data_IF_048513893550
#
_entry.id   IF_048513893550
#
_cell.length_a   1.000
_cell.length_b   1.000
_cell.length_c   1.000
_cell.angle_alpha   90.00
_cell.angle_beta   90.00
_cell.angle_gamma   90.00
#
_symmetry.space_group_name_H-M   'P 1'
#
loop_
_entity.id
_entity.type
_entity.pdbx_description
1 polymer ?
#
# COMPACT_ATOMS: atom_id res chain seq x y z
N UNK A 1 -20.65 8.43 24.64
CA UNK A 1 -18.98 7.33 24.42
C UNK A 1 -17.69 8.24 24.34
N UNK A 2 -17.72 7.99 25.63
CA UNK A 2 -16.13 9.35 26.20
C UNK A 2 -14.49 8.56 25.32
N UNK A 3 -14.10 9.11 24.51
CA UNK A 3 -12.82 9.15 24.40
C UNK A 3 -11.87 8.55 25.35
N UNK A 4 -11.14 7.81 26.10
CA UNK A 4 -10.26 7.50 26.85
C UNK A 4 -9.25 8.26 26.42
N UNK A 5 -8.30 9.33 27.20
CA UNK A 5 -7.58 9.46 26.79
C UNK A 5 -6.35 8.15 27.09
N UNK A 6 -5.57 8.34 25.82
CA UNK A 6 -4.44 7.06 26.16
C UNK A 6 -3.15 7.51 26.66
N UNK A 7 -2.99 6.96 27.92
CA UNK A 7 -2.15 7.47 28.89
C UNK A 7 -0.49 6.22 28.89
N UNK A 8 -0.33 6.33 27.65
CA UNK A 8 0.73 6.26 27.41
C UNK A 8 1.71 7.08 26.51
N UNK A 9 2.92 7.65 26.96
CA UNK A 9 3.34 9.24 26.62
C UNK A 9 4.21 8.35 25.02
N UNK A 10 4.12 7.51 24.51
CA UNK A 10 4.75 6.95 23.26
C UNK A 10 3.54 6.72 22.23
N UNK A 11 2.03 6.88 22.38
CA UNK A 11 1.11 7.06 21.64
C UNK A 11 0.13 8.05 21.68
N UNK A 12 0.67 9.07 21.92
CA UNK A 12 0.50 10.54 21.89
C UNK A 12 0.69 11.26 20.58
N UNK A 13 0.40 10.34 19.51
CA UNK A 13 0.89 11.14 17.74
C UNK A 13 -0.14 12.23 17.33
N UNK A 14 0.34 13.65 17.79
CA UNK A 14 -0.60 14.54 16.91
C UNK A 14 -1.24 14.32 15.97
N UNK A 15 -2.61 15.04 15.82
CA UNK A 15 -3.77 14.46 14.67
C UNK A 15 -2.54 14.92 13.50
N UNK A 16 -2.11 15.80 13.39
CA UNK A 16 -1.15 16.60 12.68
C UNK A 16 -0.16 15.77 11.68
N UNK A 17 0.80 14.96 13.17
CA UNK A 17 1.33 13.79 12.88
C UNK A 17 0.94 13.02 12.40
N UNK A 18 -0.01 12.03 12.68
CA UNK A 18 -0.65 10.75 12.41
C UNK A 18 -1.66 11.00 11.52
N UNK A 19 -1.39 12.27 10.63
CA UNK A 19 -1.89 12.31 9.36
C UNK A 19 -0.97 11.39 7.97
N UNK A 20 -1.42 10.59 7.34
CA UNK A 20 -0.76 8.82 6.83
C UNK A 20 0.26 9.96 5.88
N UNK A 21 -0.66 10.72 5.09
CA UNK A 21 0.32 11.73 4.32
C UNK A 21 0.03 13.49 4.08
N UNK A 22 1.10 13.65 4.51
CA UNK A 22 1.45 15.33 4.09
C UNK A 22 1.57 16.01 2.94
N UNK A 23 2.86 15.00 2.59
CA UNK A 23 4.08 14.72 1.31
C UNK A 23 3.92 13.62 0.64
N UNK A 24 2.96 13.03 0.38
CA UNK A 24 3.33 11.90 -0.50
C UNK A 24 3.31 11.95 -2.04
N UNK A 25 4.49 11.30 -2.83
CA UNK A 25 3.87 11.36 -4.56
C UNK A 25 3.63 9.64 -4.43
N UNK A 26 2.25 9.81 -5.31
CA UNK A 26 1.67 8.61 -5.79
C UNK A 26 2.32 8.43 -7.51
N UNK A 27 2.20 7.26 -7.40
CA UNK A 27 2.68 6.86 -9.24
C UNK A 27 1.88 5.21 -8.80
N UNK A 28 1.16 5.62 -10.54
CA UNK A 28 0.37 3.92 -10.63
C UNK A 28 0.57 4.25 -12.28
N UNK A 29 0.92 2.61 -12.82
CA UNK A 29 0.68 2.03 -14.00
C UNK A 29 0.68 1.23 -14.25
N UNK A 30 -0.85 0.92 -15.39
CA UNK A 30 -1.44 -0.43 -15.61
C UNK A 30 -1.03 -0.59 -17.15
N UNK A 31 -1.18 -1.68 -17.39
CA UNK A 31 -1.17 -1.86 -18.98
C UNK A 31 -2.16 -3.21 -19.47
N UNK A 32 -2.75 -2.82 -19.74
CA UNK A 32 -3.77 -3.87 -20.57
C UNK A 32 -3.41 -4.72 -21.63
N UNK A 33 -2.87 -5.85 -21.54
CA UNK A 33 -2.17 -6.86 -22.22
C UNK A 33 -3.15 -7.24 -23.58
N UNK A 34 -4.00 -7.62 -23.11
CA UNK A 34 -5.36 -7.99 -23.67
C UNK A 34 -6.41 -7.56 -23.12
N UNK A 35 -7.83 -8.37 -23.73
CA UNK A 35 -8.89 -8.31 -22.76
C UNK A 35 -8.98 -9.20 -21.22
N UNK A 36 -8.12 -10.21 -21.19
CA UNK A 36 -8.10 -11.07 -20.05
C UNK A 36 -6.71 -10.62 -18.58
N UNK A 37 -5.82 -9.60 -19.63
CA UNK A 37 -4.42 -9.74 -18.92
C UNK A 37 -4.12 -8.36 -18.35
N UNK A 38 -3.84 -7.85 -17.33
CA UNK A 38 -3.22 -6.66 -16.97
C UNK A 38 -2.34 -7.36 -15.92
N UNK A 39 -1.54 -5.99 -16.23
CA UNK A 39 -0.28 -6.16 -15.35
C UNK A 39 -0.30 -4.75 -15.17
N UNK A 40 0.50 -4.29 -13.55
CA UNK A 40 1.34 -2.75 -13.59
C UNK A 40 1.59 -2.75 -11.46
N UNK A 41 1.84 -1.42 -11.70
CA UNK A 41 2.37 -1.00 -10.28
C UNK A 41 1.93 -0.63 -9.75
N UNK A 42 2.53 0.42 -8.30
CA UNK A 42 2.00 1.60 -7.53
C UNK A 42 3.32 1.64 -7.06
N UNK A 43 3.52 2.77 -6.96
CA UNK A 43 4.76 3.28 -6.21
C UNK A 43 4.48 4.44 -5.31
N UNK A 44 5.20 4.28 -3.97
CA UNK A 44 4.21 5.59 -2.93
C UNK A 44 5.50 5.95 -2.52
N UNK A 45 5.83 7.18 -2.68
CA UNK A 45 7.11 7.94 -1.67
C UNK A 45 6.64 9.23 -1.05
N UNK A 46 7.63 8.68 0.45
CA UNK A 46 7.37 9.94 1.46
C UNK A 46 8.22 11.20 1.16
N UNK A 47 7.86 12.37 0.33
CA UNK A 47 8.82 13.30 0.51
C UNK A 47 9.54 14.21 1.88
N UNK A 48 8.67 13.51 2.82
CA UNK A 48 9.18 13.88 4.42
C UNK A 48 10.43 13.01 5.10
N UNK A 49 10.00 11.52 4.96
CA UNK A 49 10.57 11.08 5.59
C UNK A 49 11.79 9.99 4.34
N UNK A 50 11.95 10.39 3.61
CA UNK A 50 12.36 9.86 2.11
C UNK A 50 12.16 8.78 2.04
N UNK A 51 11.57 7.93 2.46
CA UNK A 51 10.95 6.25 2.43
C UNK A 51 9.54 6.22 1.46
N UNK A 52 9.75 4.77 0.91
CA UNK A 52 9.23 4.66 -0.73
C UNK A 52 7.98 3.02 0.17
N UNK A 53 6.98 3.17 -1.17
CA UNK A 53 6.70 1.68 -1.11
C UNK A 53 6.30 1.16 -2.71
N UNK A 54 6.68 -0.06 -2.98
CA UNK A 54 6.24 -0.34 -4.47
C UNK A 54 5.38 -1.31 -4.15
N UNK A 55 4.63 -1.38 -5.08
CA UNK A 55 4.13 -2.77 -5.81
C UNK A 55 3.88 -3.05 -7.12
N UNK A 56 4.07 -4.51 -7.27
CA UNK A 56 3.84 -5.08 -8.56
C UNK A 56 2.51 -6.10 -9.05
N UNK A 57 1.68 -5.94 -9.68
CA UNK A 57 0.88 -7.01 -9.69
C UNK A 57 1.11 -7.97 -11.19
N UNK A 58 -0.21 -8.60 -11.19
CA UNK A 58 -0.45 -9.52 -12.50
C UNK A 58 -1.85 -10.30 -12.13
N UNK A 59 -2.95 -9.69 -13.03
CA UNK A 59 -4.07 -9.95 -12.85
C UNK A 59 -4.61 -10.44 -14.08
N UNK A 60 -5.61 -11.46 -14.02
CA UNK A 60 -5.97 -12.40 -14.59
C UNK A 60 -7.89 -12.40 -14.57
N UNK A 61 -8.42 -11.83 -15.61
CA UNK A 61 -9.73 -11.36 -15.68
C UNK A 61 -10.39 -12.01 -17.22
N UNK A 62 -11.14 -13.49 -16.99
CA UNK A 62 -11.68 -14.13 -17.99
C UNK A 62 -12.87 -13.32 -18.54
N UNK A 63 -13.58 -12.62 -17.30
CA UNK A 63 -14.87 -11.84 -17.71
C UNK A 63 -15.49 -11.12 -16.62
N UNK A 64 -16.22 -10.08 -16.66
CA UNK A 64 -16.59 -9.00 -15.75
C UNK A 64 -16.76 -9.68 -14.04
N UNK A 65 -16.78 -10.72 -13.77
CA UNK A 65 -17.29 -11.45 -13.01
C UNK A 65 -16.49 -12.04 -11.87
N UNK A 66 -15.06 -12.30 -12.56
CA UNK A 66 -13.99 -12.97 -12.09
C UNK A 66 -12.98 -12.28 -12.05
N UNK A 67 -12.23 -12.00 -11.42
CA UNK A 67 -10.48 -11.90 -11.63
C UNK A 67 -9.75 -12.63 -10.43
N UNK A 68 -8.57 -12.86 -10.91
CA UNK A 68 -7.47 -13.54 -9.45
C UNK A 68 -6.77 -12.46 -10.39
N UNK A 69 -5.98 -12.08 -8.82
CA UNK A 69 -4.36 -11.37 -8.43
C UNK A 69 -3.55 -11.60 -7.86
N UNK A 70 -2.12 -11.44 -8.27
CA UNK A 70 -0.74 -12.04 -7.63
C UNK A 70 0.04 -10.72 -8.07
N UNK A 71 -0.39 -10.19 -5.98
CA UNK A 71 0.89 -9.29 -5.74
C UNK A 71 1.79 -9.03 -5.30
N UNK A 72 3.08 -8.32 -5.67
CA UNK A 72 4.11 -8.40 -4.66
C UNK A 72 4.69 -6.60 -4.18
N UNK A 73 4.14 -6.59 -2.57
CA UNK A 73 4.82 -5.59 -2.06
C UNK A 73 6.09 -5.46 -1.35
N UNK A 74 7.04 -4.28 -1.91
CA UNK A 74 7.79 -3.93 -1.05
C UNK A 74 7.91 -2.78 -0.41
N UNK A 75 8.54 -2.71 0.85
CA UNK A 75 8.53 -1.40 1.85
C UNK A 75 10.12 -1.03 1.62
N UNK A 76 10.59 0.57 1.58
CA UNK A 76 11.49 0.70 2.32
C UNK A 76 11.77 2.49 2.83
N UNK A 77 12.56 2.03 4.26
CA UNK A 77 12.39 3.25 4.81
C UNK A 77 13.79 3.23 6.18
N UNK A 78 13.94 4.63 6.37
CA UNK A 78 14.40 3.95 7.45
C UNK A 78 14.08 3.99 9.08
N UNK A 79 14.82 3.33 10.06
CA UNK A 79 14.11 2.73 11.64
C UNK A 79 12.95 3.71 12.12
N UNK A 80 12.01 3.62 12.39
CA UNK A 80 11.22 4.35 13.18
C UNK A 80 9.81 5.02 12.44
N UNK A 81 10.24 5.07 10.64
CA UNK A 81 9.24 5.90 9.81
C UNK A 81 8.04 4.93 9.54
N UNK A 82 7.07 5.43 9.07
CA UNK A 82 6.17 4.31 8.67
C UNK A 82 5.79 3.25 7.70
N UNK A 83 6.66 3.81 6.80
CA UNK A 83 7.56 2.68 5.73
C UNK A 83 8.56 2.12 6.72
N UNK A 84 9.60 2.36 6.98
CA UNK A 84 10.44 1.73 8.01
C UNK A 84 10.02 0.61 8.73
N UNK A 85 9.06 0.94 9.37
CA UNK A 85 8.12 -0.23 10.22
C UNK A 85 8.18 -1.46 9.75
N UNK A 86 8.15 -1.43 8.27
CA UNK A 86 8.04 -2.64 7.06
C UNK A 86 8.65 -2.41 6.24
N UNK A 87 10.21 -2.38 6.19
CA UNK A 87 11.54 -2.52 5.60
C UNK A 87 11.48 -3.96 5.32
N UNK A 88 11.25 -5.18 6.36
CA UNK A 88 11.34 -6.20 6.35
C UNK A 88 10.07 -7.18 6.00
N UNK A 89 9.06 -6.47 5.68
CA UNK A 89 7.90 -6.79 5.92
C UNK A 89 7.41 -7.37 4.27
N UNK A 90 8.17 -7.24 3.50
CA UNK A 90 7.96 -7.60 2.10
C UNK A 90 6.77 -8.93 1.97
N UNK A 91 5.39 -8.35 1.20
CA UNK A 91 4.82 -8.85 1.02
C UNK A 91 4.27 -9.66 -0.43
N UNK A 92 3.84 -11.50 -1.16
CA UNK A 92 3.24 -11.69 -1.59
C UNK A 92 1.88 -11.88 -1.40
N UNK A 93 0.96 -11.48 -2.47
CA UNK A 93 -0.60 -11.88 -2.13
C UNK A 93 -1.09 -12.36 -3.27
N UNK A 94 -1.85 -13.22 -3.10
CA UNK A 94 -2.96 -14.07 -4.09
C UNK A 94 -4.01 -13.80 -3.72
N UNK A 95 -5.17 -12.97 -4.54
CA UNK A 95 -6.51 -12.85 -4.26
C UNK A 95 -7.07 -12.58 -5.09
N UNK A 96 -8.42 -13.44 -4.84
CA UNK A 96 -9.44 -14.11 -6.34
C UNK A 96 -10.55 -13.25 -5.84
N UNK A 97 -11.67 -12.84 -6.67
CA UNK A 97 -12.59 -11.59 -6.20
C UNK A 97 -13.60 -12.33 -7.05
N UNK A 98 -14.98 -12.71 -7.09
CA UNK A 98 -16.11 -13.68 -7.66
C UNK A 98 -17.70 -12.19 -7.50
N UNK A 99 -18.08 -11.82 -8.17
CA UNK A 99 -19.32 -10.42 -7.98
C UNK A 99 -20.39 -11.36 -8.76
N UNK A 100 -21.41 -11.44 -8.23
CA UNK A 100 -22.91 -11.75 -8.27
C UNK A 100 -23.75 -11.14 -9.41
#
# INVERSE_FOLDING_TARGET
WRFGLQDHPDYNTSSKEARPNPNNVLMSLTVEANDEWKFGGMHGHSLKDWDSTSQVFARYQPNDNLWTMISFVEYHGNEGTQFGRYDRNDNVSLTVNYSF
#
